data_IF_175905566738
#
_entry.id   IF_175905566738
#
_cell.length_a   1.000
_cell.length_b   1.000
_cell.length_c   1.000
_cell.angle_alpha   90.00
_cell.angle_beta   90.00
_cell.angle_gamma   90.00
#
_symmetry.space_group_name_H-M   'P 1'
#
loop_
_entity.id
_entity.type
_entity.pdbx_description
1 polymer ?
#
# COMPACT_ATOMS: atom_id res chain seq x y z
N UNK A 1 -3.27 -2.24 24.23
CA UNK A 1 -4.16 -1.71 23.03
C UNK A 1 -3.22 -2.41 21.70
N UNK A 2 -3.81 -3.37 20.59
CA UNK A 2 -2.91 -3.49 19.94
C UNK A 2 -3.02 -2.36 18.27
N UNK A 3 -2.14 -2.09 17.51
CA UNK A 3 -1.96 -1.48 16.64
C UNK A 3 -1.56 -1.85 15.61
N UNK A 4 -2.56 -2.04 14.42
CA UNK A 4 -1.92 -3.22 13.12
C UNK A 4 -0.74 -2.88 12.46
N UNK A 5 0.02 -3.56 12.00
CA UNK A 5 1.29 -3.35 11.26
C UNK A 5 0.87 -2.32 9.80
N UNK A 6 0.99 -1.27 9.78
CA UNK A 6 0.58 -0.68 8.56
C UNK A 6 1.72 -1.28 6.85
N UNK A 7 2.36 -1.80 7.26
CA UNK A 7 3.37 -2.46 6.38
C UNK A 7 4.70 -3.25 6.97
N UNK A 8 5.35 -4.19 5.88
CA UNK A 8 6.53 -5.12 6.12
C UNK A 8 5.56 -6.57 6.48
N UNK A 9 6.60 -7.63 6.71
CA UNK A 9 6.14 -8.32 6.64
C UNK A 9 4.74 -9.35 7.69
N UNK A 10 4.19 -8.49 8.60
CA UNK A 10 2.93 -9.45 9.23
C UNK A 10 1.93 -7.82 8.73
N UNK A 11 1.82 -7.63 7.53
CA UNK A 11 0.83 -6.25 7.14
C UNK A 11 0.34 -6.92 6.37
N UNK A 12 -0.75 -6.54 5.38
CA UNK A 12 -1.57 -6.79 4.22
C UNK A 12 -0.24 -7.18 3.29
N UNK A 13 -0.91 -8.12 2.29
CA UNK A 13 -0.05 -8.24 0.67
C UNK A 13 -0.65 -6.97 0.11
N UNK A 14 0.68 -7.64 -1.24
CA UNK A 14 -0.12 -6.33 -2.37
C UNK A 14 -1.33 -7.01 -3.67
N UNK A 15 -1.94 -7.91 -2.96
CA UNK A 15 -3.82 -8.32 -3.69
C UNK A 15 -4.48 -8.00 -2.62
N UNK A 16 -4.49 -6.84 -1.70
CA UNK A 16 -5.32 -6.34 -0.37
C UNK A 16 -5.66 -4.93 -1.10
N UNK A 17 -7.21 -4.67 -1.12
CA UNK A 17 -7.54 -3.51 -1.34
C UNK A 17 -7.00 -2.59 -0.47
N UNK A 18 -6.73 -2.55 0.46
CA UNK A 18 -5.87 -1.32 1.41
C UNK A 18 -4.64 -0.97 0.51
N UNK A 19 -3.92 -1.71 0.11
CA UNK A 19 -3.05 -1.74 -1.01
C UNK A 19 -3.01 -0.43 -2.26
N UNK A 20 -4.19 -0.10 -2.26
CA UNK A 20 -4.55 0.87 -2.87
C UNK A 20 -5.21 2.14 -2.62
N UNK A 21 -4.27 3.29 -3.35
CA UNK A 21 -4.28 4.51 -2.49
C UNK A 21 -5.35 5.16 -2.21
N UNK A 22 -5.96 4.96 -3.20
CA UNK A 22 -7.26 5.52 -2.89
C UNK A 22 -8.35 4.46 -1.70
N UNK A 23 -8.31 3.79 -1.76
CA UNK A 23 -8.95 3.43 0.06
C UNK A 23 -8.08 3.11 1.01
N UNK A 24 -6.58 2.94 0.76
CA UNK A 24 -6.06 3.55 2.08
C UNK A 24 -6.13 5.54 2.30
N UNK A 25 -6.43 6.33 1.38
CA UNK A 25 -6.57 7.50 1.63
C UNK A 25 -8.00 7.57 2.21
N UNK A 26 -9.11 7.01 2.08
CA UNK A 26 -10.49 6.94 2.55
C UNK A 26 -10.40 6.67 3.50
N UNK A 27 -9.80 5.44 3.78
CA UNK A 27 -10.02 5.02 5.45
C UNK A 27 -9.40 5.86 6.27
N UNK A 28 -7.91 6.52 5.78
CA UNK A 28 -7.50 7.60 7.04
C UNK A 28 -8.29 8.70 7.00
N UNK A 29 -8.67 9.30 5.87
CA UNK A 29 -9.55 10.10 6.07
C UNK A 29 -10.83 10.32 6.73
N UNK A 30 -11.47 8.94 6.79
CA UNK A 30 -12.46 8.79 7.88
C UNK A 30 -12.28 8.24 9.00
N UNK A 31 -11.27 7.88 9.15
CA UNK A 31 -10.82 6.69 10.52
C UNK A 31 -9.97 7.15 11.41
N UNK A 32 -8.96 7.59 11.21
CA UNK A 32 -7.64 7.78 11.48
C UNK A 32 -7.68 9.36 11.29
N UNK A 33 -6.82 10.09 12.58
CA UNK A 33 -6.49 9.55 13.59
C UNK A 33 -7.59 8.43 14.33
N UNK A 34 -7.37 7.71 14.75
CA UNK A 34 -8.34 6.42 15.59
C UNK A 34 -9.08 7.36 16.94
N UNK A 35 -8.20 8.60 17.64
CA UNK A 35 -9.31 9.29 18.58
C UNK A 35 -10.12 10.35 17.97
N UNK A 36 -9.98 11.08 16.67
CA UNK A 36 -9.91 12.58 15.63
C UNK A 36 -10.22 11.97 14.10
N UNK A 37 -11.20 11.13 13.97
CA UNK A 37 -11.67 10.98 12.38
C UNK A 37 -11.79 12.65 11.32
N UNK A 38 -11.67 12.54 10.35
CA UNK A 38 -11.48 13.93 9.74
C UNK A 38 -10.95 14.96 10.14
N UNK A 39 -9.50 14.54 10.88
CA UNK A 39 -9.10 15.54 11.00
C UNK A 39 -7.59 16.13 10.46
N UNK A 40 -7.55 14.71 8.81
CA UNK A 40 -6.41 15.40 7.96
C UNK A 40 -7.27 15.79 6.57
N UNK A 41 -6.83 17.29 5.85
CA UNK A 41 -6.96 17.36 4.49
C UNK A 41 -7.40 16.12 3.70
N UNK A 42 -7.63 16.38 2.80
CA UNK A 42 -7.83 15.10 1.32
C UNK A 42 -6.41 15.30 1.14
N UNK A 43 -5.42 16.40 0.87
CA UNK A 43 -4.06 16.06 0.27
C UNK A 43 -2.94 15.48 1.23
N UNK A 44 -3.17 15.95 3.08
CA UNK A 44 -2.64 14.78 3.97
C UNK A 44 -3.26 13.55 3.65
N UNK A 45 -4.38 13.11 3.36
CA UNK A 45 -4.60 11.77 3.63
C UNK A 45 -4.87 10.70 2.49
N UNK A 46 -4.62 11.62 1.05
CA UNK A 46 -3.21 11.01 -0.33
C UNK A 46 -1.62 10.73 0.54
N UNK A 47 -1.47 12.14 0.92
CA UNK A 47 -0.04 11.73 0.95
C UNK A 47 0.60 10.76 2.21
N UNK A 48 -0.45 10.43 3.08
CA UNK A 48 -0.20 9.42 4.11
C UNK A 48 -0.46 8.03 3.79
N UNK A 49 -1.31 7.66 2.86
CA UNK A 49 -1.53 6.87 2.11
C UNK A 49 -0.08 6.39 1.11
N UNK A 50 0.22 7.79 0.18
CA UNK A 50 1.16 7.27 -0.81
C UNK A 50 2.84 7.03 0.31
N UNK A 51 2.71 7.71 1.54
CA UNK A 51 3.98 6.77 2.38
C UNK A 51 4.07 5.64 2.51
N UNK A 52 2.68 5.37 3.33
CA UNK A 52 2.23 4.00 3.85
C UNK A 52 2.38 3.03 2.67
N UNK A 53 1.78 2.82 1.55
CA UNK A 53 1.88 2.26 -0.01
C UNK A 53 2.66 1.90 -0.65
N UNK A 54 4.22 3.04 -0.06
CA UNK A 54 5.43 3.14 -0.68
C UNK A 54 6.27 1.96 -0.31
N UNK A 55 5.53 1.65 0.86
CA UNK A 55 6.95 0.62 1.99
C UNK A 55 6.90 -0.92 1.43
N UNK A 56 7.37 -1.57 1.66
CA UNK A 56 7.55 -3.21 1.21
C UNK A 56 6.40 -3.74 2.14
N UNK A 57 5.89 -4.94 1.42
CA UNK A 57 5.02 -6.00 2.15
C UNK A 57 4.94 -6.95 1.16
N UNK A 58 3.91 -8.22 2.10
CA UNK A 58 3.97 -9.66 1.66
C UNK A 58 3.40 -9.57 -0.01
N UNK A 59 4.16 -10.71 -0.78
CA UNK A 59 3.49 -10.92 -2.24
C UNK A 59 2.37 -10.49 -2.53
N UNK A 60 1.80 -9.81 -3.74
CA UNK A 60 0.20 -10.82 -4.11
C UNK A 60 0.80 -12.00 -4.24
N UNK A 61 -0.90 -12.69 -3.65
CA UNK A 61 -0.82 -14.53 -4.13
C UNK A 61 -1.41 -14.49 -5.46
N UNK A 62 -1.05 -13.73 -6.33
CA UNK A 62 -1.50 -14.06 -7.85
C UNK A 62 -0.20 -13.64 -8.49
N UNK A 63 0.71 -13.35 -7.68
CA UNK A 63 1.98 -13.51 -8.71
C UNK A 63 2.71 -14.66 -9.07
N UNK A 64 3.22 -14.60 -10.57
CA UNK A 64 3.19 -16.00 -11.44
C UNK A 64 4.86 -16.02 -11.72
N UNK A 65 5.49 -15.04 -10.93
CA UNK A 65 7.03 -14.82 -11.41
C UNK A 65 7.47 -13.44 -12.09
N UNK A 66 6.10 -12.87 -12.69
CA UNK A 66 7.14 -11.69 -13.27
C UNK A 66 6.06 -10.83 -12.62
N UNK A 67 7.16 -9.72 -11.98
CA UNK A 67 6.77 -8.25 -11.32
C UNK A 67 5.81 -7.39 -12.06
N UNK A 68 6.32 -7.65 -13.49
CA UNK A 68 6.24 -6.30 -15.12
C UNK A 68 4.27 -6.83 -15.33
N UNK A 69 4.31 -8.48 -15.65
CA UNK A 69 3.02 -9.01 -16.24
C UNK A 69 2.04 -8.67 -14.78
N UNK A 70 2.40 -9.15 -13.40
CA UNK A 70 1.94 -8.82 -12.11
C UNK A 70 0.89 -7.50 -12.51
N UNK A 71 1.69 -6.59 -12.69
CA UNK A 71 0.92 -4.81 -12.18
C UNK A 71 0.76 -4.88 -13.50
N UNK A 72 0.91 -5.10 -14.47
CA UNK A 72 0.11 -4.91 -15.91
C UNK A 72 -1.14 -5.56 -15.99
N UNK A 73 -1.52 -6.58 -15.40
CA UNK A 73 -2.72 -7.27 -14.70
C UNK A 73 -3.60 -7.23 -13.64
N UNK A 74 -3.34 -7.13 -12.61
CA UNK A 74 -3.44 -6.82 -11.50
C UNK A 74 -3.54 -5.65 -10.74
N UNK A 75 -2.72 -4.22 -10.99
CA UNK A 75 -2.57 -3.15 -10.71
C UNK A 75 -2.79 -1.99 -11.43
N UNK A 76 -3.95 -0.91 -10.95
CA UNK A 76 -3.97 0.44 -11.53
C UNK A 76 -2.63 1.00 -11.19
N UNK A 77 -1.87 1.76 -12.86
CA UNK A 77 -0.82 2.42 -12.23
C UNK A 77 -1.19 3.45 -11.64
N UNK A 78 -2.00 4.15 -11.57
CA UNK A 78 -2.94 5.11 -11.08
C UNK A 78 -2.93 5.34 -9.23
N UNK A 79 -3.29 3.81 -8.93
CA UNK A 79 -3.23 3.56 -7.49
C UNK A 79 -2.68 2.60 -6.55
N UNK A 80 -1.89 1.71 -7.39
CA UNK A 80 -1.11 1.08 -6.59
C UNK A 80 0.44 1.55 -7.01
N UNK A 81 1.21 1.42 -6.16
CA UNK A 81 3.14 1.58 -6.30
C UNK A 81 3.36 -0.26 -6.48
N UNK A 82 2.56 -1.37 -7.09
CA UNK A 82 3.38 -2.55 -6.92
C UNK A 82 4.31 -2.56 -8.45
N UNK A 83 5.40 -2.91 -8.34
CA UNK A 83 6.26 -2.81 -9.75
C UNK A 83 6.63 -1.23 -10.03
N UNK A 84 6.58 -0.38 -9.02
CA UNK A 84 7.68 0.97 -9.18
C UNK A 84 8.58 0.81 -8.25
N UNK A 85 9.97 1.61 -8.36
CA UNK A 85 11.01 1.56 -7.84
C UNK A 85 10.42 2.64 -6.64
N UNK A 86 10.43 2.72 -5.32
CA UNK A 86 10.67 3.93 -4.47
C UNK A 86 11.84 3.86 -3.60
N UNK A 87 12.42 4.71 -3.05
CA UNK A 87 13.46 5.14 -1.57
C UNK A 87 14.26 3.48 -2.34
N UNK A 88 14.48 3.28 -3.90
CA UNK A 88 15.82 2.35 -4.35
C UNK A 88 15.15 1.20 -4.16
N UNK A 89 13.83 1.16 -4.07
CA UNK A 89 13.49 -0.62 -3.64
C UNK A 89 12.17 -0.82 -4.70
N UNK A 90 12.62 -2.16 -5.44
CA UNK A 90 11.51 -2.26 -6.14
C UNK A 90 10.43 -3.08 -5.20
N UNK A 91 8.98 -2.63 -5.89
CA UNK A 91 8.24 -2.72 -4.79
C UNK A 91 7.27 -4.16 -5.28
N UNK A 92 6.78 -4.93 -4.73
CA UNK A 92 6.65 -6.42 -4.78
C UNK A 92 7.62 -7.20 -5.53
N UNK A 93 8.62 -7.18 -5.41
CA UNK A 93 9.82 -7.87 -5.17
C UNK A 93 9.91 -9.01 -4.14
N UNK A 94 10.17 -10.00 -4.12
CA UNK A 94 9.81 -10.71 -3.12
C UNK A 94 11.62 -11.12 -2.37
N UNK A 95 12.69 -9.65 -2.67
CA UNK A 95 13.71 -9.37 -1.85
C UNK A 95 13.53 -8.74 -1.02
N UNK A 96 12.53 -9.32 0.11
CA UNK A 96 13.01 -8.78 1.76
C UNK A 96 13.87 -9.98 2.67
N UNK A 97 14.95 -9.70 2.36
CA UNK A 97 15.96 -10.21 3.60
C UNK A 97 15.58 -9.62 4.63
#
# INVERSE_FOLDING_TARGET
MVIPALWGPQSYNWGAGMAQLKNAAGFISRNMPQDRPGALTNQQTWDVAAYIDGKPRPQDPRFNGSIAATRARYHDPRQSAYGTTVDGVLLGSSRGN
#
